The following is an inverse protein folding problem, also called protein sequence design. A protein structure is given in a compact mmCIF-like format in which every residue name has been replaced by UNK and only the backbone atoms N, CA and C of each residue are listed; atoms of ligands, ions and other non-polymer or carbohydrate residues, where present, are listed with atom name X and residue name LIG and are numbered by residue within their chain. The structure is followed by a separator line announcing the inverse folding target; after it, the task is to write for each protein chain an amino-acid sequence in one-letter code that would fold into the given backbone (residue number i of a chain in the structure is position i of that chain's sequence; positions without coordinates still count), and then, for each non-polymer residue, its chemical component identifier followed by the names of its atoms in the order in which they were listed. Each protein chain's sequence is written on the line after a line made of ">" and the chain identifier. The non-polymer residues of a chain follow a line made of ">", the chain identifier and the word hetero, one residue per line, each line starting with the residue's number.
data_IF_944007687003
#
_entry.id   IF_944007687003
#
_cell.length_a   1.000
_cell.length_b   1.000
_cell.length_c   1.000
_cell.angle_alpha   90.00
_cell.angle_beta   90.00
_cell.angle_gamma   90.00
#
_symmetry.space_group_name_H-M   'P 1'
#
loop_
_entity.id
_entity.type
_entity.pdbx_description
1 polymer ?
#
# COMPACT_ATOMS: atom_id res chain seq x y z
N UNK A 1 -14.04 30.24 -10.35
CA UNK A 1 -13.46 29.04 -10.65
C UNK A 1 -12.34 28.96 -10.48
N UNK A 2 -12.55 27.35 -9.60
CA UNK A 2 -10.95 26.72 -9.35
C UNK A 2 -10.21 26.05 -10.55
N UNK A 3 -8.89 26.76 -11.17
CA UNK A 3 -8.33 25.93 -12.36
C UNK A 3 -7.20 24.81 -11.77
N UNK A 4 -7.03 23.75 -11.91
CA UNK A 4 -6.23 22.51 -12.03
C UNK A 4 -5.41 22.00 -13.46
N UNK A 5 -4.40 21.65 -12.76
CA UNK A 5 -3.76 20.60 -13.83
C UNK A 5 -4.12 19.26 -13.95
N UNK A 6 -4.53 18.72 -12.77
CA UNK A 6 -4.48 17.26 -12.11
C UNK A 6 -5.81 17.25 -11.55
N UNK A 7 -7.32 16.91 -10.86
CA UNK A 7 -7.91 16.68 -10.31
C UNK A 7 -8.18 14.91 -9.78
N UNK A 8 -7.66 15.04 -8.64
CA UNK A 8 -7.55 13.52 -7.93
C UNK A 8 -8.90 13.34 -7.23
N UNK A 9 -9.83 12.68 -7.29
CA UNK A 9 -11.18 11.47 -6.99
C UNK A 9 -10.51 10.57 -5.90
N UNK A 10 -10.76 10.56 -4.36
CA UNK A 10 -10.67 10.01 -3.71
C UNK A 10 -9.20 10.36 -2.92
N UNK A 11 -9.42 10.27 -1.20
CA UNK A 11 -8.18 10.20 -0.56
C UNK A 11 -7.48 8.96 -0.16
N UNK A 12 -7.94 7.62 -0.69
CA UNK A 12 -7.23 6.51 -0.50
C UNK A 12 -5.78 6.54 -0.83
N UNK A 13 -5.05 5.41 -0.18
CA UNK A 13 -3.52 5.55 -0.46
C UNK A 13 -3.22 5.66 -2.15
N UNK A 14 -3.65 5.01 -3.15
CA UNK A 14 -3.66 5.03 -4.18
C UNK A 14 -4.09 7.06 -4.59
N UNK A 15 -4.75 7.14 -4.19
CA UNK A 15 -4.66 9.06 -5.00
C UNK A 15 -3.90 9.87 -4.20
N UNK A 16 -3.68 9.41 -2.74
CA UNK A 16 -2.43 10.58 -2.25
C UNK A 16 -1.54 10.06 -2.64
N UNK A 17 -1.18 9.32 -2.91
CA UNK A 17 0.37 8.68 -3.89
C UNK A 17 0.43 9.05 -5.15
N UNK A 18 -0.79 9.68 -5.97
CA UNK A 18 -0.52 9.90 -7.06
C UNK A 18 -0.85 11.35 -7.04
N UNK A 19 -1.54 12.00 -6.10
CA UNK A 19 -1.29 13.82 -5.87
C UNK A 19 -0.13 13.90 -5.44
N UNK A 20 0.67 13.12 -4.61
CA UNK A 20 1.63 13.68 -4.15
C UNK A 20 3.15 13.60 -5.03
N UNK A 21 2.83 12.53 -5.85
CA UNK A 21 3.86 12.47 -7.30
C UNK A 21 3.46 13.91 -8.15
N UNK A 22 2.59 13.57 -8.38
CA UNK A 22 2.21 15.03 -9.43
C UNK A 22 2.66 16.42 -9.16
N UNK A 23 2.11 16.69 -7.75
CA UNK A 23 2.67 17.63 -7.43
C UNK A 23 4.30 17.82 -6.95
N UNK A 24 4.81 16.77 -6.88
CA UNK A 24 6.36 16.39 -6.47
C UNK A 24 7.16 16.84 -7.95
N UNK A 25 5.88 16.65 -9.18
CA UNK A 25 6.40 17.10 -10.55
C UNK A 25 6.00 18.46 -11.07
N UNK A 26 5.48 19.45 -9.89
CA UNK A 26 5.42 20.48 -10.11
C UNK A 26 3.59 21.10 -10.72
N UNK A 27 2.87 20.22 -11.19
CA UNK A 27 1.62 20.39 -11.18
C UNK A 27 0.49 20.85 -10.30
N UNK A 28 -0.31 21.58 -10.76
CA UNK A 28 -1.47 22.24 -9.55
C UNK A 28 -2.07 20.70 -9.57
N UNK A 29 -2.25 20.52 -8.85
CA UNK A 29 -3.14 19.31 -8.12
C UNK A 29 -4.13 19.90 -6.99
N UNK A 30 -5.62 19.37 -7.13
CA UNK A 30 -6.29 19.04 -6.22
C UNK A 30 -7.08 17.70 -5.94
N UNK A 31 -7.11 17.59 -4.87
CA UNK A 31 -7.62 16.61 -4.44
C UNK A 31 -8.76 16.39 -3.84
N UNK A 32 -9.54 15.73 -3.85
CA UNK A 32 -11.30 15.80 -3.13
C UNK A 32 -11.51 14.22 -2.47
N UNK A 33 -11.40 13.95 -0.99
CA UNK A 33 -11.83 12.82 -0.61
C UNK A 33 -13.67 13.30 -0.10
N UNK A 34 -14.64 12.58 -0.20
CA UNK A 34 -15.90 12.62 0.49
C UNK A 34 -16.10 12.55 1.74
N UNK A 35 -15.05 11.70 2.38
CA UNK A 35 -15.23 11.80 3.51
C UNK A 35 -14.30 11.66 4.54
N UNK A 36 -12.92 10.97 5.32
CA UNK A 36 -11.95 11.50 5.90
C UNK A 36 -10.74 10.71 4.62
N UNK A 37 -9.37 11.11 5.12
CA UNK A 37 -8.36 10.41 4.29
C UNK A 37 -8.34 9.08 5.25
N UNK A 38 -8.42 7.96 4.19
CA UNK A 38 -8.59 6.55 4.65
C UNK A 38 -9.25 6.18 5.12
N UNK A 39 -10.55 6.45 4.77
CA UNK A 39 -11.48 6.32 5.85
C UNK A 39 -11.88 5.03 5.31
N UNK A 40 -11.84 4.17 4.26
CA UNK A 40 -12.61 3.01 3.93
C UNK A 40 -11.53 1.97 3.85
N UNK A 41 -10.74 1.56 2.51
CA UNK A 41 -9.92 0.41 2.46
C UNK A 41 -8.50 0.72 2.88
N UNK A 42 -8.27 1.55 2.51
CA UNK A 42 -6.72 2.08 3.21
C UNK A 42 -6.38 2.12 4.60
N UNK A 43 -7.27 1.85 5.28
CA UNK A 43 -7.39 1.94 6.62
C UNK A 43 -7.91 0.60 7.47
N UNK A 44 -8.89 -0.41 6.51
CA UNK A 44 -9.08 -1.99 6.54
C UNK A 44 -8.26 -2.66 5.68
N UNK A 45 -6.89 -2.52 5.63
CA UNK A 45 -5.77 -3.71 5.31
C UNK A 45 -5.84 -4.33 6.37
N UNK A 46 -4.73 -5.33 5.50
CA UNK A 46 -3.94 -6.44 6.82
C UNK A 46 -2.54 -6.05 7.39
N UNK A 47 -2.40 -4.62 7.17
CA UNK A 47 -1.13 -4.19 7.08
C UNK A 47 -0.06 -4.09 7.25
N UNK A 48 -0.15 -4.64 5.77
CA UNK A 48 1.70 -5.24 6.01
C UNK A 48 1.96 -4.90 4.78
N UNK A 49 3.03 -4.69 4.31
CA UNK A 49 3.58 -4.45 2.63
C UNK A 49 4.09 -6.05 2.67
N UNK A 50 4.11 -6.58 1.41
CA UNK A 50 4.32 -7.60 1.39
C UNK A 50 4.00 -7.82 -0.25
N UNK A 51 5.24 -8.71 -0.43
CA UNK A 51 5.77 -9.55 -2.00
C UNK A 51 4.63 -10.45 -2.01
N UNK A 52 3.54 -11.01 -1.30
CA UNK A 52 2.86 -11.95 -1.92
C UNK A 52 3.14 -13.47 -2.03
N UNK A 53 3.54 -14.16 -0.92
CA UNK A 53 4.03 -15.63 -1.06
C UNK A 53 3.50 -16.18 -1.52
N UNK A 54 2.44 -15.99 -1.45
CA UNK A 54 1.29 -17.37 -2.53
C UNK A 54 0.78 -17.08 -4.21
N UNK A 55 1.34 -15.53 -4.35
CA UNK A 55 1.18 -15.29 -5.64
C UNK A 55 2.38 -16.44 -6.63
N UNK A 56 3.43 -16.70 -5.81
CA UNK A 56 4.14 -17.72 -6.50
C UNK A 56 3.63 -18.93 -7.32
N UNK A 57 2.83 -19.23 -6.62
CA UNK A 57 1.69 -20.58 -6.90
C UNK A 57 1.17 -20.37 -7.88
N UNK A 58 0.34 -18.97 -8.82
CA UNK A 58 0.15 -18.64 -9.92
C UNK A 58 0.76 -18.14 -10.52
N UNK A 59 2.32 -18.54 -10.74
CA UNK A 59 3.42 -17.57 -11.45
C UNK A 59 3.31 -16.19 -12.05
N UNK A 60 2.76 -15.43 -11.05
CA UNK A 60 2.80 -14.10 -10.59
C UNK A 60 4.19 -13.51 -10.43
N UNK A 61 5.05 -14.03 -10.77
CA UNK A 61 6.17 -13.59 -10.74
C UNK A 61 6.52 -11.73 -11.05
N UNK A 62 5.93 -11.05 -11.93
CA UNK A 62 6.31 -9.92 -12.06
C UNK A 62 5.50 -8.76 -10.70
N UNK A 63 4.51 -9.48 -10.70
CA UNK A 63 3.53 -8.74 -9.40
C UNK A 63 4.80 -8.69 -8.03
N UNK A 64 4.86 -10.07 -7.47
CA UNK A 64 5.98 -10.31 -6.40
C UNK A 64 7.22 -9.92 -6.30
N UNK A 65 7.82 -10.21 -7.75
CA UNK A 65 9.01 -9.16 -7.61
C UNK A 65 8.84 -7.43 -7.61
N UNK A 66 8.16 -6.70 -8.25
CA UNK A 66 7.76 -5.31 -7.67
C UNK A 66 7.26 -5.43 -6.40
N UNK A 67 6.49 -5.86 -5.74
CA UNK A 67 5.97 -5.47 -4.58
C UNK A 67 6.98 -5.86 -3.19
N UNK A 68 8.11 -7.08 -3.92
CA UNK A 68 9.39 -7.47 -2.84
C UNK A 68 10.44 -5.65 -3.10
N UNK A 69 10.10 -5.47 -4.19
CA UNK A 69 11.40 -4.29 -4.67
C UNK A 69 10.48 -3.16 -3.73
N UNK A 70 9.33 -2.81 -3.93
CA UNK A 70 8.57 -1.33 -3.22
C UNK A 70 8.93 -1.85 -1.57
N UNK A 71 8.82 -2.91 -1.35
CA UNK A 71 9.23 -2.80 0.23
C UNK A 71 10.09 -2.35 0.87
N UNK A 72 11.54 -2.74 0.34
CA UNK A 72 12.45 -1.80 0.97
C UNK A 72 12.38 -0.13 0.17
N UNK A 73 12.13 -0.15 -0.57
CA UNK A 73 11.59 1.35 -1.04
C UNK A 73 10.59 1.93 -0.04
N UNK A 74 9.87 1.35 0.48
CA UNK A 74 8.78 2.03 1.35
C UNK A 74 9.43 1.93 2.94
N UNK A 75 10.18 1.19 3.23
CA UNK A 75 10.72 0.82 4.22
C UNK A 75 11.81 2.30 4.54
N UNK A 76 12.51 2.60 3.70
CA UNK A 76 13.63 3.83 3.55
C UNK A 76 12.87 5.19 3.68
N UNK A 77 11.35 4.93 2.86
CA UNK A 77 11.05 6.51 2.71
C UNK A 77 10.52 6.37 3.77
N UNK A 78 9.54 5.57 4.99
CA UNK A 78 8.90 5.83 6.07
C UNK A 78 9.03 5.14 7.47
N UNK A 79 10.34 4.86 7.78
CA UNK A 79 10.91 4.13 8.83
C UNK A 79 10.18 4.00 9.92
N UNK A 80 9.74 5.38 10.04
CA UNK A 80 8.85 5.99 11.67
C UNK A 80 7.72 4.78 11.75
N UNK A 81 7.06 4.28 10.02
CA UNK A 81 5.61 3.91 10.06
C UNK A 81 5.64 2.49 9.68
N UNK A 82 6.87 2.01 9.09
CA UNK A 82 7.20 0.61 8.30
C UNK A 82 7.66 -0.03 8.72
N UNK A 83 7.17 -0.90 9.42
CA UNK A 83 9.11 -2.23 10.44
C UNK A 83 9.18 -3.26 9.50
N UNK A 84 10.41 -4.03 9.84
CA UNK A 84 10.15 -5.63 9.29
C UNK A 84 9.94 -6.26 10.18
N UNK A 85 8.77 -7.13 9.98
CA UNK A 85 8.17 -8.56 10.35
C UNK A 85 8.51 -9.57 9.91
N UNK A 86 8.64 -10.84 10.97
CA UNK A 86 8.76 -12.35 10.80
C UNK A 86 7.64 -12.85 10.72
N UNK A 87 7.29 -13.42 9.81
CA UNK A 87 6.43 -14.53 9.73
C UNK A 87 6.72 -16.32 9.73
N UNK A 88 6.02 -16.37 10.48
CA UNK A 88 6.45 -17.94 10.75
C UNK A 88 5.33 -19.00 10.09
N UNK A 89 5.56 -19.54 9.37
CA UNK A 89 4.98 -20.87 8.45
C UNK A 89 4.99 -21.83 9.24
N UNK A 90 3.98 -22.60 9.82
CA UNK A 90 4.46 -23.99 10.13
C UNK A 90 4.08 -24.97 9.09
N UNK A 91 4.91 -26.21 9.17
CA UNK A 91 4.64 -26.64 7.75
C UNK A 91 3.52 -28.18 8.16
N UNK A 92 2.89 -28.18 6.93
CA UNK A 92 1.65 -29.57 7.00
C UNK A 92 2.20 -30.35 6.29
N UNK A 93 2.27 -31.40 5.88
CA UNK A 93 2.52 -32.43 5.26
C UNK A 93 1.21 -33.19 4.17
N UNK A 94 0.63 -32.85 4.44
CA UNK A 94 -0.88 -32.79 3.48
C UNK A 94 -1.10 -31.49 2.52
N UNK A 95 -0.43 -30.61 2.36
CA UNK A 95 -0.77 -28.94 1.95
C UNK A 95 0.25 -28.87 1.02
N UNK A 96 1.16 -28.70 1.94
CA UNK A 96 3.07 -28.37 0.37
C UNK A 96 3.67 -29.27 1.06
N UNK A 97 4.65 -29.68 0.18
CA UNK A 97 5.84 -30.33 0.93
C UNK A 97 6.74 -29.43 1.01
N UNK A 98 7.66 -29.95 2.03
CA UNK A 98 9.12 -29.27 2.30
C UNK A 98 9.57 -28.17 1.52
N UNK A 99 10.34 -29.35 0.11
CA UNK A 99 10.93 -28.79 -0.84
C UNK A 99 10.35 -27.64 -1.53
N UNK A 100 9.05 -27.79 -2.14
CA UNK A 100 8.42 -26.36 -2.48
C UNK A 100 8.24 -24.94 -1.80
N UNK A 101 8.26 -25.20 -0.22
CA UNK A 101 7.72 -24.65 0.25
C UNK A 101 9.17 -23.28 0.31
N UNK A 102 10.34 -24.57 0.20
CA UNK A 102 12.01 -23.75 0.27
C UNK A 102 12.10 -23.42 -1.24
N UNK A 103 11.93 -23.86 -1.98
CA UNK A 103 12.28 -23.16 -3.06
C UNK A 103 11.14 -22.66 -3.34
N UNK A 104 9.98 -21.76 -2.70
CA UNK A 104 9.01 -20.72 -3.06
C UNK A 104 9.90 -19.61 -2.05
N UNK A 105 10.27 -19.75 -1.00
CA UNK A 105 11.19 -18.94 -0.03
C UNK A 105 12.39 -18.78 -0.69
N UNK A 106 13.16 -19.50 -1.37
CA UNK A 106 14.20 -19.22 -2.12
C UNK A 106 13.73 -18.04 -3.25
N UNK A 107 12.91 -18.56 -4.31
CA UNK A 107 12.58 -17.60 -4.91
C UNK A 107 12.17 -16.03 -4.59
N UNK A 108 11.62 -16.18 -3.00
CA UNK A 108 11.20 -14.86 -2.28
C UNK A 108 12.02 -14.16 -1.81
N UNK A 109 13.17 -14.44 -1.37
CA UNK A 109 14.06 -13.83 -1.32
C UNK A 109 15.24 -13.36 -2.08
N UNK A 110 15.05 -13.57 -3.39
CA UNK A 110 16.01 -13.53 -4.25
C UNK A 110 15.60 -12.25 -5.69
N UNK A 111 14.27 -12.89 -5.80
CA UNK A 111 13.62 -12.25 -7.17
C UNK A 111 13.62 -10.57 -6.79
N UNK A 112 13.25 -9.92 -5.61
CA UNK A 112 12.81 -8.59 -5.63
C UNK A 112 14.56 -8.12 -5.03
N UNK A 113 15.72 -8.74 -4.97
CA UNK A 113 16.76 -8.20 -4.58
C UNK A 113 16.92 -7.61 -3.20
N UNK A 114 16.54 -8.25 -2.32
CA UNK A 114 16.80 -8.03 -1.07
C UNK A 114 17.99 -7.59 -0.80
N UNK A 115 18.07 -6.19 0.60
CA UNK A 115 19.06 -5.77 1.16
C UNK A 115 19.37 -6.13 2.54
N UNK A 116 17.74 -5.70 2.87
CA UNK A 116 18.17 -4.93 4.57
C UNK A 116 17.16 -6.03 5.48
N UNK A 117 16.03 -6.54 5.07
CA UNK A 117 15.07 -7.30 5.50
C UNK A 117 16.66 -9.09 5.65
N UNK A 118 16.25 -9.24 6.92
CA UNK A 118 16.20 -11.52 7.15
C UNK A 118 16.12 -12.21 6.23
N UNK A 119 16.90 -12.93 5.91
CA UNK A 119 16.62 -14.09 4.94
C UNK A 119 15.39 -15.33 5.22
N UNK A 120 14.67 -15.91 4.77
CA UNK A 120 14.10 -16.92 4.86
C UNK A 120 15.15 -18.33 5.18
N UNK A 121 14.65 -19.10 6.25
CA UNK A 121 15.19 -19.84 6.97
C UNK A 121 14.15 -21.26 7.62
N UNK A 122 14.92 -22.23 7.68
CA UNK A 122 13.77 -23.40 8.22
C UNK A 122 14.34 -23.25 10.06
N UNK A 123 12.81 -23.34 10.79
CA UNK A 123 12.74 -23.28 12.35
C UNK A 123 12.16 -24.64 12.85
N UNK A 124 13.14 -25.17 13.88
CA UNK A 124 12.29 -26.19 14.47
C UNK A 124 11.76 -25.61 15.99
N UNK A 125 9.99 -26.08 15.46
CA UNK A 125 9.01 -25.78 16.16
C UNK A 125 8.75 -26.20 17.80
N UNK A 126 10.04 -27.23 17.90
CA UNK A 126 9.25 -27.88 19.45
C UNK A 126 10.57 -26.80 20.03
N UNK A 127 11.16 -26.23 19.45
CA UNK A 127 12.16 -25.56 20.40
C UNK A 127 12.01 -23.89 19.77
N UNK A 128 11.31 -23.48 18.83
CA UNK A 128 11.29 -22.06 18.87
C UNK A 128 10.09 -21.57 19.85
N UNK A 129 10.22 -20.28 19.92
CA UNK A 129 8.94 -19.51 20.87
C UNK A 129 7.56 -19.41 20.22
N UNK A 130 7.50 -19.31 19.04
CA UNK A 130 6.50 -19.64 18.18
C UNK A 130 5.43 -20.79 18.04
N UNK A 131 6.37 -21.88 18.30
CA UNK A 131 5.66 -23.12 18.37
C UNK A 131 4.79 -23.45 19.87
N UNK A 132 4.87 -22.39 20.89
CA UNK A 132 4.47 -22.74 22.10
C UNK A 132 3.35 -22.97 22.20
N UNK A 133 2.28 -21.88 20.85
CA UNK A 133 1.37 -22.09 21.16
C UNK A 133 0.52 -22.77 20.27
N UNK A 134 1.45 -23.98 19.48
CA UNK A 134 1.04 -24.48 18.13
C UNK A 134 0.47 -26.13 18.20
N UNK A 135 -0.33 -26.53 18.32
CA UNK A 135 -0.67 -28.21 18.18
C UNK A 135 0.95 -29.02 18.13
N UNK A 136 1.23 -29.92 18.95
CA UNK A 136 2.74 -30.60 18.61
C UNK A 136 2.69 -31.24 17.73
N UNK A 137 1.94 -31.81 16.34
CA UNK A 137 1.64 -32.21 15.33
C UNK A 137 2.81 -30.95 14.82
N UNK A 138 3.07 -29.71 14.72
CA UNK A 138 3.63 -29.32 13.80
C UNK A 138 5.21 -29.07 14.61
N UNK A 139 5.84 -29.74 13.89
CA UNK A 139 7.06 -29.92 14.66
C UNK A 139 8.35 -28.90 13.64
N UNK A 140 8.34 -28.42 12.03
CA UNK A 140 8.94 -27.54 11.56
C UNK A 140 7.95 -26.57 10.80
N UNK A 141 8.80 -25.69 10.81
CA UNK A 141 8.21 -24.28 10.38
C UNK A 141 9.32 -23.85 9.28
N UNK A 142 8.98 -22.08 8.44
CA UNK A 142 9.98 -21.01 8.01
C UNK A 142 9.60 -20.31 8.51
N UNK A 143 10.42 -19.51 8.64
CA UNK A 143 10.40 -18.75 8.85
C UNK A 143 10.99 -17.50 7.55
N UNK A 144 10.22 -15.99 7.57
CA UNK A 144 10.43 -15.35 6.49
C UNK A 144 10.28 -13.88 6.94
N UNK A 145 11.04 -12.89 5.93
CA UNK A 145 10.43 -11.25 6.30
C UNK A 145 9.49 -10.93 5.22
N UNK A 146 8.65 -10.15 5.84
CA UNK A 146 8.19 -8.77 5.03
C UNK A 146 7.83 -7.55 6.09
N UNK A 147 7.14 -6.61 5.65
CA UNK A 147 6.87 -5.63 6.79
C UNK A 147 5.69 -5.06 7.10
N UNK A 148 5.61 -4.95 8.08
CA UNK A 148 3.87 -4.15 8.67
C UNK A 148 4.36 -2.97 8.53
N UNK A 149 2.97 -2.20 8.47
CA UNK A 149 3.03 -0.60 8.52
C UNK A 149 1.63 -0.38 9.14
N UNK A 150 1.57 1.25 9.97
CA UNK A 150 0.23 1.74 9.90
C UNK A 150 0.07 2.58 8.28
N UNK A 151 -1.33 1.66 8.19
CA UNK A 151 -1.77 2.01 6.43
C UNK A 151 -2.33 3.27 6.86
N UNK A 152 -3.50 3.30 7.61
CA UNK A 152 -4.00 4.94 7.47
C UNK A 152 -2.51 6.13 7.55
N UNK A 153 -2.01 6.31 8.58
CA UNK A 153 -0.76 7.15 8.71
C UNK A 153 -0.40 7.12 7.32
N UNK A 154 0.28 5.90 6.70
CA UNK A 154 0.85 6.16 4.97
C UNK A 154 -0.18 7.00 4.36
N UNK A 155 -1.17 6.84 4.38
CA UNK A 155 -2.25 7.72 3.71
C UNK A 155 -1.61 9.45 4.01
N UNK A 156 -2.45 9.40 5.31
CA UNK A 156 -1.76 11.18 5.94
C UNK A 156 -0.65 11.81 5.57
N UNK A 157 0.26 10.97 5.52
CA UNK A 157 1.44 11.46 5.75
C UNK A 157 2.24 11.44 3.64
N UNK A 158 1.19 11.02 2.89
CA UNK A 158 1.89 10.97 1.40
C UNK A 158 0.34 11.99 1.51
N UNK A 159 -0.79 12.70 1.81
CA UNK A 159 -1.31 14.07 1.59
C UNK A 159 -0.74 15.12 2.06
N UNK A 160 0.17 15.17 3.34
CA UNK A 160 0.94 15.96 4.17
C UNK A 160 2.03 16.59 3.34
N UNK A 161 2.46 15.50 2.76
CA UNK A 161 3.72 15.69 2.06
C UNK A 161 3.36 16.32 0.36
N UNK A 162 1.59 16.30 -0.21
CA UNK A 162 1.52 16.41 -1.36
C UNK A 162 0.90 17.89 -1.27
N UNK A 163 0.24 18.01 0.58
CA UNK A 163 -0.09 19.59 0.23
C UNK A 163 1.49 20.44 0.96
N UNK A 164 2.54 20.01 1.03
CA UNK A 164 4.11 20.69 1.34
C UNK A 164 4.23 20.68 0.14
N UNK A 165 3.94 19.90 -1.15
CA UNK A 165 4.44 20.03 -2.44
C UNK A 165 3.42 21.41 -2.96
N UNK A 166 2.20 22.10 -2.47
CA UNK A 166 1.48 22.71 -3.21
C UNK A 166 0.03 22.05 -3.25
N UNK A 167 -0.03 20.62 -3.43
CA UNK A 167 -1.48 19.93 -3.48
C UNK A 167 -2.56 21.06 -2.69
N UNK A 168 -4.03 20.88 -3.18
CA UNK A 168 -5.01 21.39 -2.79
C UNK A 168 -5.76 20.06 -1.94
N UNK A 169 -5.44 19.72 -0.66
CA UNK A 169 -6.58 18.23 -0.29
C UNK A 169 -7.84 18.41 0.67
N UNK A 170 -8.43 18.44 0.19
CA UNK A 170 -10.27 18.58 0.54
C UNK A 170 -10.50 17.51 0.61
N UNK A 171 -10.49 17.37 2.46
CA UNK A 171 -11.86 16.22 2.87
C UNK A 171 -13.17 16.76 2.67
N UNK A 172 -14.08 15.67 3.19
CA UNK A 172 -15.48 16.14 3.01
C UNK A 172 -15.81 17.09 2.13
N UNK A 173 -15.39 16.53 0.92
CA UNK A 173 -15.58 17.28 -0.52
C UNK A 173 -15.62 16.17 -1.05
N UNK A 174 -17.48 15.70 -1.59
CA UNK A 174 -17.75 14.94 -2.75
C UNK A 174 -17.68 15.54 -4.07
N UNK A 175 -17.00 14.73 -5.15
CA UNK A 175 -17.14 14.85 -6.84
C UNK A 175 -18.74 14.74 -6.71
N UNK A 176 -19.82 15.47 -7.38
CA UNK A 176 -21.32 15.66 -7.66
C UNK A 176 -21.38 15.08 -8.70
N UNK A 177 -20.40 15.61 -9.70
CA UNK A 177 -20.47 15.74 -11.35
C UNK A 177 -19.46 15.59 -11.82
N UNK A 178 -19.43 15.23 -13.22
CA UNK A 178 -18.13 15.42 -13.82
C UNK A 178 -18.69 15.24 -15.49
N UNK A 179 -18.51 16.07 -15.98
CA UNK A 179 -18.39 16.37 -17.95
C UNK A 179 -17.25 16.83 -18.17
N UNK A 180 -16.90 15.76 -19.70
CA UNK A 180 -15.59 15.75 -20.12
C UNK A 180 -15.85 17.06 -21.13
N UNK A 181 -15.42 18.27 -21.42
CA UNK A 181 -15.18 18.91 -22.62
C UNK A 181 -14.09 18.72 -23.99
N UNK A 182 -13.60 19.26 -24.57
CA UNK A 182 -12.89 18.93 -25.96
C UNK A 182 -11.69 18.98 -25.04
N UNK A 183 -11.35 19.91 -24.35
CA UNK A 183 -9.66 20.61 -23.99
C UNK A 183 -9.18 19.94 -22.58
N UNK A 184 -11.02 19.94 -21.60
CA UNK A 184 -10.56 19.67 -19.67
C UNK A 184 -11.68 18.98 -19.31
N UNK A 185 -11.84 18.72 -18.02
CA UNK A 185 -12.77 18.31 -17.30
C UNK A 185 -13.80 19.30 -16.54
N UNK A 186 -14.61 19.44 -16.31
CA UNK A 186 -15.44 20.71 -15.52
C UNK A 186 -16.14 19.15 -14.09
N UNK A 187 -15.46 19.26 -12.93
CA UNK A 187 -16.12 18.80 -12.16
C UNK A 187 -16.69 19.80 -10.67
N UNK A 188 -18.04 19.26 -10.54
CA UNK A 188 -18.87 19.93 -9.04
C UNK A 188 -18.11 18.81 -8.00
N UNK A 189 -18.24 19.90 -7.24
CA UNK A 189 -17.55 19.57 -6.09
C UNK A 189 -18.44 20.39 -4.64
N UNK A 190 -18.99 19.48 -3.76
CA UNK A 190 -19.98 19.29 -2.88
C UNK A 190 -19.18 19.42 -1.33
N UNK A 191 -18.72 20.46 -0.75
CA UNK A 191 -18.31 20.51 0.21
C UNK A 191 -19.43 20.30 1.36
N UNK A 192 -19.30 18.94 1.97
CA UNK A 192 -20.55 18.27 2.76
C UNK A 192 -20.36 19.19 4.47
N UNK A 193 -19.08 19.95 4.71
CA UNK A 193 -19.75 20.75 5.54
C UNK A 193 -20.55 21.95 5.55
N UNK A 194 -20.19 22.67 4.61
CA UNK A 194 -21.01 24.04 4.19
C UNK A 194 -22.47 23.74 3.31
N UNK A 195 -22.54 22.28 2.49
CA UNK A 195 -23.39 22.13 1.83
C UNK A 195 -23.31 22.78 0.77
N UNK A 196 -22.12 23.90 0.41
CA UNK A 196 -22.14 24.89 -1.23
C UNK A 196 -21.33 23.76 -2.11
N UNK A 197 -22.15 23.89 -2.99
CA UNK A 197 -21.03 23.12 -4.60
C UNK A 197 -20.30 24.52 -5.12
N UNK A 198 -19.59 23.71 -5.47
CA UNK A 198 -18.71 24.92 -6.96
C UNK A 198 -17.59 24.23 -7.72
N UNK A 199 -17.41 24.51 -8.77
CA UNK A 199 -16.55 24.01 -9.63
C UNK A 199 -15.59 24.22 -9.89
N UNK A 200 -14.93 23.20 -10.66
CA UNK A 200 -13.15 22.98 -10.54
C UNK A 200 -13.22 22.71 -11.91
N UNK A 201 -12.00 23.31 -12.77
CA UNK A 201 -11.76 22.64 -14.33
C UNK A 201 -10.51 22.55 -14.30
N UNK A 202 -10.51 21.34 -14.51
CA UNK A 202 -9.19 20.75 -14.41
C UNK A 202 -8.83 20.01 -16.03
N UNK A 203 -7.49 20.04 -16.21
CA UNK A 203 -6.46 19.48 -17.62
C UNK A 203 -7.34 17.60 -17.71
N UNK A 204 -7.04 17.18 -16.79
CA UNK A 204 -6.86 15.90 -16.74
C UNK A 204 -7.63 15.39 -14.90
N UNK A 205 -8.05 14.10 -15.05
CA UNK A 205 -8.43 12.98 -13.80
C UNK A 205 -7.76 11.99 -13.36
#
# INVERSE_FOLDING_TARGET
>A
MITTDLLVIGGGINGVGIARDAAGRGLRVLLCEKDDLAQHTSSASTKLIHGGLRYLEYYDFSLVRHALREREVLLRAAPHIIWPMRFVLPHHKALRPQWLIRTGLFLYDHIGGRKLLPASHRIDLRKHPAGALLKPVFKTGFEYSDCWVQDARLVVLNAMDAKARGAQIRTRTRCVGLARHASHWLADLRDETSGQTYRVQAHAL
#
